data_IF_709449580235
#
_entry.id   IF_709449580235
#
_cell.length_a   1.000
_cell.length_b   1.000
_cell.length_c   1.000
_cell.angle_alpha   90.00
_cell.angle_beta   90.00
_cell.angle_gamma   90.00
#
_symmetry.space_group_name_H-M   'P 1'
#
loop_
_entity.id
_entity.type
_entity.pdbx_description
1 polymer ?
#
# COMPACT_ATOMS: atom_id res chain seq x y z
N UNK A 1 -48.79 1.80 33.53
CA UNK A 1 -49.03 2.94 32.49
C UNK A 1 -47.04 3.06 32.37
N UNK A 2 -46.64 3.20 31.19
CA UNK A 2 -45.11 3.51 30.81
C UNK A 2 -44.61 4.67 31.34
N UNK A 3 -43.87 4.50 31.77
CA UNK A 3 -42.84 5.41 32.04
C UNK A 3 -41.76 5.44 31.21
N UNK A 4 -41.61 6.90 30.08
CA UNK A 4 -40.46 6.97 28.86
C UNK A 4 -39.59 7.28 29.75
N UNK A 5 -38.46 6.98 28.95
CA UNK A 5 -37.05 7.21 29.41
C UNK A 5 -36.72 7.76 28.07
N UNK A 6 -36.47 9.59 28.33
CA UNK A 6 -35.93 9.90 26.72
C UNK A 6 -34.53 10.01 27.26
N UNK A 7 -33.48 9.84 26.56
CA UNK A 7 -32.19 9.42 26.15
C UNK A 7 -31.95 10.55 25.17
N UNK A 8 -31.27 11.90 25.72
CA UNK A 8 -30.81 13.00 25.07
C UNK A 8 -29.42 12.60 24.57
N UNK A 9 -29.19 12.41 23.34
CA UNK A 9 -28.19 12.62 21.98
C UNK A 9 -28.06 13.99 22.16
N UNK A 10 -26.82 14.16 22.71
CA UNK A 10 -25.78 15.44 22.60
C UNK A 10 -25.11 14.94 21.40
N UNK A 11 -25.44 16.22 20.40
CA UNK A 11 -25.04 16.28 19.23
C UNK A 11 -23.50 17.29 19.29
N UNK A 12 -22.57 17.25 19.80
CA UNK A 12 -21.34 18.01 19.75
C UNK A 12 -21.44 18.54 18.41
N UNK A 13 -21.83 19.47 18.18
CA UNK A 13 -21.50 20.04 16.81
C UNK A 13 -20.68 20.90 17.38
N UNK A 14 -19.48 20.23 16.81
CA UNK A 14 -17.68 20.91 17.00
C UNK A 14 -18.11 22.23 15.46
N UNK A 15 -18.46 23.32 15.83
CA UNK A 15 -18.16 24.12 14.67
C UNK A 15 -16.71 24.78 15.03
N UNK A 16 -15.74 24.51 14.01
CA UNK A 16 -14.56 25.17 14.30
C UNK A 16 -14.28 26.27 13.50
N UNK A 17 -14.39 26.92 14.93
CA UNK A 17 -14.02 28.44 14.80
C UNK A 17 -12.84 28.58 14.31
N UNK A 18 -12.54 29.39 13.33
CA UNK A 18 -11.29 30.20 12.35
C UNK A 18 -10.91 30.57 13.69
N UNK A 19 -9.56 30.43 14.39
CA UNK A 19 -8.91 30.71 15.09
C UNK A 19 -8.05 32.02 14.45
N UNK A 20 -8.29 33.34 14.83
CA UNK A 20 -7.66 34.14 14.12
C UNK A 20 -5.92 34.68 14.65
N UNK A 21 -5.58 33.49 15.55
CA UNK A 21 -4.50 33.75 15.51
C UNK A 21 -3.41 33.27 14.86
N UNK A 22 -3.53 32.28 14.10
CA UNK A 22 -2.79 31.44 13.08
C UNK A 22 -1.44 32.87 12.75
N UNK A 23 -0.29 32.76 13.18
CA UNK A 23 0.51 33.91 12.90
C UNK A 23 1.08 32.91 11.24
N UNK A 24 0.75 33.87 10.57
CA UNK A 24 0.87 33.46 9.00
C UNK A 24 2.31 32.67 9.19
N UNK A 25 2.52 31.30 8.85
CA UNK A 25 4.06 31.17 8.50
C UNK A 25 4.22 32.27 7.15
N UNK A 26 5.63 32.85 7.47
CA UNK A 26 6.04 33.67 6.38
C UNK A 26 6.74 32.63 5.62
N UNK A 27 6.40 31.79 4.58
CA UNK A 27 6.93 30.76 2.90
C UNK A 27 8.09 31.60 2.82
N UNK A 28 8.79 31.70 3.79
CA UNK A 28 10.24 31.66 3.34
C UNK A 28 10.68 30.78 2.25
N UNK A 29 10.50 30.96 1.14
CA UNK A 29 10.76 30.10 -0.09
C UNK A 29 10.06 29.48 -0.33
N UNK A 30 9.37 29.35 -1.96
CA UNK A 30 8.81 28.02 -2.30
C UNK A 30 9.70 27.02 -2.31
N UNK A 31 10.27 26.06 -1.86
CA UNK A 31 11.29 24.77 -2.06
C UNK A 31 10.83 24.46 -3.63
N UNK A 32 12.27 24.76 -4.50
CA UNK A 32 11.96 24.47 -5.98
C UNK A 32 11.87 22.77 -6.05
N UNK A 33 10.23 22.23 -6.37
CA UNK A 33 9.73 21.14 -6.47
C UNK A 33 10.29 20.40 -7.56
N UNK A 34 11.38 20.48 -8.02
CA UNK A 34 12.29 19.82 -9.10
C UNK A 34 13.98 19.33 -8.45
N UNK A 35 13.69 18.13 -8.43
CA UNK A 35 14.71 17.28 -8.46
C UNK A 35 16.35 18.63 -8.66
N UNK A 36 16.73 18.96 -8.24
CA UNK A 36 18.02 19.83 -8.74
C UNK A 36 18.90 19.50 -9.80
N UNK A 37 18.85 18.78 -10.35
CA UNK A 37 19.40 18.08 -11.82
C UNK A 37 18.57 18.37 -13.04
N UNK A 38 17.17 19.55 -12.80
CA UNK A 38 16.86 19.97 -13.76
C UNK A 38 17.73 20.69 -14.96
N UNK A 39 17.55 20.19 -16.11
CA UNK A 39 18.38 21.20 -17.12
C UNK A 39 18.11 22.01 -17.49
N UNK A 40 17.07 22.93 -16.97
CA UNK A 40 16.41 24.31 -16.81
C UNK A 40 16.99 24.80 -15.67
N UNK A 41 17.29 24.32 -14.80
CA UNK A 41 17.46 24.91 -13.37
C UNK A 41 16.36 25.27 -12.77
N UNK A 42 15.21 25.11 -13.27
CA UNK A 42 14.02 25.27 -12.63
C UNK A 42 13.37 23.94 -12.85
N UNK A 43 11.64 24.58 -12.76
CA UNK A 43 10.67 23.20 -12.85
C UNK A 43 9.69 23.04 -13.89
N UNK A 44 10.73 24.40 -15.18
CA UNK A 44 10.13 23.83 -16.81
C UNK A 44 10.88 22.91 -17.59
N UNK A 45 10.44 22.27 -18.08
CA UNK A 45 12.00 20.98 -19.27
C UNK A 45 11.98 22.30 -20.13
N UNK A 46 13.23 21.80 -20.31
CA UNK A 46 13.87 22.25 -21.44
C UNK A 46 14.92 21.21 -22.74
N UNK A 47 14.75 21.64 -23.59
CA UNK A 47 15.80 20.69 -24.47
C UNK A 47 17.48 20.85 -24.11
N UNK A 48 17.12 19.20 -24.68
CA UNK A 48 18.75 18.40 -24.51
C UNK A 48 18.96 17.48 -25.19
N UNK A 49 20.36 17.39 -25.91
CA UNK A 49 20.36 16.20 -26.48
C UNK A 49 20.04 14.95 -25.68
N UNK A 50 19.59 14.06 -27.22
CA UNK A 50 19.00 13.01 -26.09
C UNK A 50 20.78 12.01 -25.33
N UNK A 51 20.79 11.46 -23.99
CA UNK A 51 21.98 10.83 -23.58
C UNK A 51 22.98 9.81 -24.61
N UNK A 52 23.74 10.22 -24.54
CA UNK A 52 24.78 8.89 -25.37
C UNK A 52 24.61 7.63 -24.75
N UNK A 53 24.02 7.76 -23.72
CA UNK A 53 23.59 6.20 -23.55
C UNK A 53 22.33 6.25 -23.22
N UNK A 54 21.61 5.92 -24.49
CA UNK A 54 20.00 5.65 -24.56
C UNK A 54 19.07 4.66 -23.69
N UNK A 55 18.31 4.96 -22.70
CA UNK A 55 16.86 3.79 -21.83
C UNK A 55 17.04 3.41 -22.58
N UNK A 56 16.45 2.29 -22.37
CA UNK A 56 16.38 0.63 -23.17
C UNK A 56 14.80 0.48 -22.71
N UNK A 57 13.94 0.01 -23.75
CA UNK A 57 12.77 -0.39 -23.31
C UNK A 57 12.93 -2.00 -23.70
N UNK A 58 13.43 -2.78 -22.67
CA UNK A 58 12.80 -3.92 -23.09
C UNK A 58 11.69 -4.81 -23.50
N UNK A 59 11.66 -5.87 -24.49
CA UNK A 59 10.05 -6.54 -24.36
C UNK A 59 9.57 -7.59 -23.12
N UNK A 60 8.58 -7.66 -22.76
CA UNK A 60 7.96 -7.75 -21.58
C UNK A 60 7.06 -9.31 -21.87
N UNK A 61 7.70 -10.03 -22.75
CA UNK A 61 7.78 -11.49 -23.26
C UNK A 61 7.75 -12.25 -21.68
N UNK A 62 8.99 -11.94 -21.11
CA UNK A 62 9.23 -12.86 -19.93
C UNK A 62 9.44 -11.67 -18.41
N UNK A 63 9.95 -12.45 -17.02
CA UNK A 63 9.53 -11.51 -16.11
C UNK A 63 11.47 -11.30 -16.46
N UNK A 64 11.45 -10.02 -15.88
CA UNK A 64 12.69 -9.48 -15.76
C UNK A 64 13.62 -9.99 -14.92
N UNK A 65 14.96 -9.76 -15.49
CA UNK A 65 16.48 -10.54 -14.41
C UNK A 65 15.72 -10.40 -12.57
N UNK A 66 15.10 -9.05 -12.23
CA UNK A 66 15.57 -8.54 -11.20
C UNK A 66 13.98 -9.29 -10.41
N UNK A 67 13.14 -9.39 -11.34
CA UNK A 67 12.09 -10.18 -10.83
C UNK A 67 12.39 -11.48 -10.73
N UNK A 68 12.96 -12.18 -11.69
CA UNK A 68 13.15 -13.81 -11.47
C UNK A 68 13.87 -13.87 -10.31
N UNK A 69 14.94 -13.17 -10.25
CA UNK A 69 16.07 -13.54 -8.73
C UNK A 69 15.25 -13.16 -7.48
N UNK A 70 14.34 -11.66 -7.35
CA UNK A 70 13.69 -12.11 -6.16
C UNK A 70 12.62 -12.81 -6.09
N UNK A 71 11.86 -13.90 -6.99
CA UNK A 71 11.17 -14.91 -6.98
C UNK A 71 11.64 -15.91 -6.66
N UNK A 72 12.83 -16.24 -6.96
CA UNK A 72 13.79 -17.22 -6.13
C UNK A 72 14.12 -17.27 -4.97
N UNK A 73 14.65 -15.86 -4.63
CA UNK A 73 14.46 -15.87 -3.05
C UNK A 73 13.43 -15.35 -1.74
N UNK A 74 12.49 -15.28 -2.36
CA UNK A 74 10.91 -15.19 -1.90
C UNK A 74 10.71 -16.88 -1.68
N UNK A 75 10.42 -17.48 -2.59
CA UNK A 75 10.21 -18.67 -2.48
C UNK A 75 10.67 -19.28 -1.04
N UNK A 76 11.39 -19.22 -0.62
CA UNK A 76 12.21 -19.76 0.17
C UNK A 76 11.60 -19.49 1.52
N UNK A 77 11.17 -17.86 1.36
CA UNK A 77 10.24 -17.65 3.00
C UNK A 77 8.64 -17.73 2.81
N UNK A 78 8.21 -18.39 1.62
CA UNK A 78 6.94 -19.06 1.34
C UNK A 78 6.47 -20.04 2.63
N UNK A 79 7.23 -21.55 2.46
CA UNK A 79 7.17 -22.26 2.22
C UNK A 79 6.72 -22.93 4.08
N UNK A 80 6.91 -22.08 4.86
CA UNK A 80 6.90 -22.46 6.52
C UNK A 80 5.57 -21.71 6.93
N UNK A 81 5.06 -20.94 5.98
CA UNK A 81 3.87 -20.14 6.36
C UNK A 81 2.86 -20.90 5.30
N UNK A 82 3.12 -21.36 4.24
CA UNK A 82 2.17 -22.32 3.30
C UNK A 82 2.21 -23.09 4.08
N UNK A 83 2.90 -24.39 4.79
CA UNK A 83 2.66 -25.18 5.43
C UNK A 83 1.81 -24.76 6.31
N UNK A 84 2.32 -23.54 7.41
CA UNK A 84 0.99 -23.24 8.15
C UNK A 84 -0.19 -23.12 8.37
N UNK A 85 -0.47 -22.96 7.07
CA UNK A 85 -1.80 -22.14 6.42
C UNK A 85 -2.53 -22.96 6.29
N UNK A 86 -1.60 -24.34 5.18
CA UNK A 86 -2.70 -25.20 4.57
C UNK A 86 -2.80 -26.10 5.90
N UNK A 87 -2.18 -26.64 7.01
CA UNK A 87 -2.55 -27.66 7.94
C UNK A 87 -3.58 -26.87 9.17
N UNK A 88 -3.92 -25.30 8.97
CA UNK A 88 -5.00 -24.92 9.71
C UNK A 88 -6.28 -24.89 8.91
N UNK A 89 -6.11 -25.40 7.74
CA UNK A 89 -7.10 -25.29 6.54
C UNK A 89 -8.12 -26.38 6.69
N UNK A 90 -7.28 -27.42 7.41
CA UNK A 90 -7.65 -29.05 7.78
C UNK A 90 -8.78 -29.00 6.68
N UNK A 91 -7.94 -29.02 5.80
CA UNK A 91 -9.01 -30.25 4.47
C UNK A 91 -8.84 -31.26 4.72
N UNK A 92 -9.95 -32.14 4.51
CA UNK A 92 -10.29 -33.57 4.86
C UNK A 92 -9.63 -34.43 3.33
N UNK A 93 -8.83 -35.81 3.66
CA UNK A 93 -8.50 -36.16 3.14
C UNK A 93 -6.62 -35.89 2.74
N UNK A 94 -6.46 -34.00 3.15
CA UNK A 94 -5.04 -33.85 2.59
C UNK A 94 -4.35 -33.31 4.00
N UNK A 95 -2.96 -34.50 3.73
CA UNK A 95 -2.11 -34.06 4.84
C UNK A 95 -0.71 -32.99 3.95
N UNK A 96 -1.36 -31.50 4.34
CA UNK A 96 -0.85 -30.37 4.10
C UNK A 96 0.98 -30.43 4.24
N UNK A 97 1.20 -30.67 5.62
CA UNK A 97 2.58 -30.85 6.02
C UNK A 97 3.46 -32.26 5.46
N UNK A 98 3.11 -33.54 4.72
CA UNK A 98 3.77 -33.92 3.94
C UNK A 98 3.75 -33.15 2.63
N UNK A 99 2.77 -33.07 1.84
CA UNK A 99 3.04 -32.33 1.10
C UNK A 99 3.78 -31.34 0.89
N UNK A 100 3.54 -30.82 1.47
CA UNK A 100 5.08 -29.47 1.55
C UNK A 100 6.44 -29.78 1.56
N UNK A 101 6.40 -30.70 2.87
CA UNK A 101 7.60 -31.39 2.82
C UNK A 101 8.82 -31.68 1.37
N UNK A 102 7.86 -32.81 1.34
CA UNK A 102 8.02 -33.51 -0.26
C UNK A 102 8.36 -32.39 -1.17
N UNK A 103 8.01 -31.30 -1.50
CA UNK A 103 7.82 -30.33 -2.55
C UNK A 103 8.73 -29.00 -2.14
N UNK A 104 9.22 -28.83 -0.72
CA UNK A 104 9.92 -27.60 -0.58
C UNK A 104 11.15 -27.50 -1.56
N UNK A 105 11.96 -28.35 -1.80
CA UNK A 105 12.94 -28.16 -2.69
C UNK A 105 12.62 -28.08 -4.49
N UNK A 106 11.45 -28.33 -4.29
CA UNK A 106 10.91 -28.57 -5.56
C UNK A 106 9.86 -26.78 -6.21
N UNK A 107 10.76 -25.69 -7.17
CA UNK A 107 10.09 -24.13 -7.23
C UNK A 107 9.00 -24.88 -8.27
N UNK A 108 8.43 -25.76 -8.95
CA UNK A 108 6.92 -25.72 -9.63
C UNK A 108 6.38 -26.78 -8.73
N UNK A 109 6.85 -27.48 -7.77
CA UNK A 109 6.20 -28.50 -6.86
C UNK A 109 5.20 -27.71 -5.90
N UNK A 110 5.67 -26.11 -5.69
CA UNK A 110 4.62 -25.70 -4.74
C UNK A 110 4.06 -24.69 -5.74
N UNK A 111 2.74 -24.31 -4.88
CA UNK A 111 1.99 -23.22 -5.57
C UNK A 111 2.53 -21.85 -5.39
N UNK A 112 2.24 -20.65 -6.24
CA UNK A 112 2.61 -19.43 -6.30
C UNK A 112 0.95 -18.87 -6.13
N UNK A 113 1.16 -17.99 -4.93
CA UNK A 113 -0.08 -17.60 -4.74
C UNK A 113 -0.46 -16.20 -4.53
N UNK A 114 -0.90 -15.75 -5.61
CA UNK A 114 -1.17 -13.80 -6.01
C UNK A 114 -2.10 -13.29 -4.97
N UNK A 115 -2.13 -12.32 -4.18
CA UNK A 115 -3.55 -11.72 -3.89
C UNK A 115 -3.52 -10.16 -4.15
N UNK A 116 -4.79 -9.85 -5.05
CA UNK A 116 -5.02 -8.94 -5.77
C UNK A 116 -6.50 -7.76 -4.93
N UNK A 117 -5.88 -6.47 -4.82
CA UNK A 117 -6.71 -5.60 -4.14
C UNK A 117 -7.35 -4.53 -5.76
N UNK A 118 -8.96 -4.66 -5.63
CA UNK A 118 -9.28 -3.75 -6.73
C UNK A 118 -9.68 -2.53 -6.13
N UNK A 119 -10.20 -1.89 -7.38
CA UNK A 119 -10.01 -0.16 -7.03
C UNK A 119 -11.85 -0.09 -6.43
N UNK A 120 -11.89 1.28 -5.93
CA UNK A 120 -12.84 1.49 -5.16
C UNK A 120 -12.85 2.87 -4.53
N UNK A 121 -11.60 3.35 -4.59
CA UNK A 121 -11.29 4.58 -3.66
C UNK A 121 -10.87 4.41 -2.23
N UNK A 122 -11.01 5.07 -1.39
CA UNK A 122 -11.48 4.31 0.03
C UNK A 122 -11.89 3.33 0.46
N UNK A 123 -13.14 2.98 -0.37
CA UNK A 123 -14.16 1.62 0.37
C UNK A 123 -13.20 0.79 0.07
N UNK A 124 -12.29 0.26 -1.06
CA UNK A 124 -11.73 -0.67 -1.54
C UNK A 124 -10.21 -0.96 -1.00
N UNK A 125 -9.81 0.39 -0.66
CA UNK A 125 -8.22 0.39 0.35
C UNK A 125 -9.25 -0.23 1.97
N UNK A 126 -10.03 0.23 2.33
CA UNK A 126 -10.60 -0.25 3.73
C UNK A 126 -10.93 -1.41 3.98
N UNK A 127 -11.67 -1.79 2.59
CA UNK A 127 -11.83 -4.09 2.99
C UNK A 127 -10.38 -4.13 2.60
N UNK A 128 -9.20 -4.02 1.33
CA UNK A 128 -8.55 -4.32 1.87
C UNK A 128 -7.75 -4.94 2.42
N UNK A 129 -7.44 -3.70 2.81
CA UNK A 129 -6.98 -3.58 4.65
C UNK A 129 -7.22 -4.64 5.79
N UNK A 130 -8.57 -4.59 5.70
CA UNK A 130 -9.19 -5.52 6.73
C UNK A 130 -8.61 -6.90 6.39
N UNK A 131 -8.84 -7.33 4.51
CA UNK A 131 -8.63 -8.89 4.12
C UNK A 131 -7.12 -8.54 5.14
N UNK A 132 -6.03 -7.79 4.48
CA UNK A 132 -4.69 -8.22 4.92
C UNK A 132 -4.27 -8.66 5.85
N UNK A 133 -4.87 -7.34 6.71
CA UNK A 133 -4.98 -7.98 8.08
C UNK A 133 -5.05 -9.16 9.21
N UNK A 134 -6.22 -9.65 8.44
CA UNK A 134 -6.91 -10.97 8.56
C UNK A 134 -5.61 -12.08 8.10
N UNK A 135 -5.21 -11.77 7.00
CA UNK A 135 -4.49 -12.68 6.67
C UNK A 135 -2.48 -12.17 6.98
N UNK A 136 -1.98 -11.24 7.27
CA UNK A 136 -1.00 -11.51 8.34
C UNK A 136 -0.81 -11.71 9.47
N UNK A 137 -0.02 -12.80 9.52
CA UNK A 137 0.39 -13.44 10.64
C UNK A 137 0.65 -12.83 11.86
N UNK A 138 1.25 -11.27 11.40
CA UNK A 138 1.88 -10.32 12.06
C UNK A 138 1.70 -10.12 13.32
N UNK A 139 -0.29 -9.68 13.08
CA UNK A 139 -1.63 -9.41 13.38
C UNK A 139 -2.41 -10.32 14.09
N UNK A 140 -2.19 -11.76 13.62
CA UNK A 140 -3.32 -12.83 14.61
C UNK A 140 -2.50 -14.24 14.25
N UNK A 141 -1.43 -14.78 15.37
CA UNK A 141 -0.96 -15.89 14.51
C UNK A 141 -2.27 -17.26 14.24
N UNK A 142 -3.04 -17.17 14.60
CA UNK A 142 -4.09 -18.49 15.38
C UNK A 142 -5.68 -18.14 14.44
N UNK A 143 -6.03 -16.69 13.87
CA UNK A 143 -6.90 -16.53 12.75
C UNK A 143 -6.60 -17.84 11.73
N UNK A 144 -8.27 -17.66 10.92
CA UNK A 144 -8.13 -18.67 10.13
C UNK A 144 -7.53 -18.77 8.64
N UNK A 145 -7.25 -17.25 8.40
CA UNK A 145 -6.39 -17.33 6.82
C UNK A 145 -5.18 -16.57 7.42
N UNK A 146 -4.33 -16.75 8.72
CA UNK A 146 -3.15 -16.20 9.34
C UNK A 146 -2.39 -17.16 8.48
N UNK A 147 -1.43 -16.29 8.08
CA UNK A 147 0.19 -16.69 6.97
C UNK A 147 -0.44 -16.58 5.66
N UNK A 148 -1.34 -16.33 5.43
CA UNK A 148 -1.93 -16.12 3.96
C UNK A 148 -0.93 -15.08 3.18
N UNK A 149 -1.40 -14.17 3.67
CA UNK A 149 -0.05 -12.74 3.08
C UNK A 149 1.20 -13.42 3.04
N UNK A 150 2.02 -13.85 3.92
CA UNK A 150 3.07 -14.59 4.41
C UNK A 150 3.37 -15.73 2.89
N UNK A 151 2.76 -16.65 2.56
CA UNK A 151 2.60 -17.28 1.96
C UNK A 151 2.33 -16.77 0.33
N UNK A 152 2.16 -15.85 0.24
CA UNK A 152 1.86 -15.26 -0.97
C UNK A 152 3.40 -14.46 -1.56
N UNK A 153 3.07 -14.85 -2.73
CA UNK A 153 4.30 -14.50 -3.72
C UNK A 153 4.21 -13.01 -4.19
N UNK A 154 2.85 -12.85 -4.63
CA UNK A 154 2.63 -11.25 -5.26
C UNK A 154 1.41 -10.88 -4.33
N UNK A 155 1.44 -9.49 -4.42
CA UNK A 155 0.55 -8.52 -3.92
C UNK A 155 0.30 -7.63 -4.71
N UNK A 156 -0.85 -7.28 -5.48
CA UNK A 156 -1.25 -6.08 -6.57
C UNK A 156 -2.39 -5.57 -6.33
N UNK A 157 -2.59 -3.88 -6.83
CA UNK A 157 -3.83 -3.30 -6.57
C UNK A 157 -3.81 -2.58 -7.09
N UNK A 158 -4.96 -2.07 -7.63
CA UNK A 158 -5.62 -0.99 -8.86
C UNK A 158 -6.12 0.29 -7.80
N UNK A 159 -6.20 1.31 -8.73
CA UNK A 159 -7.06 2.46 -7.73
C UNK A 159 -6.36 2.38 -6.21
N UNK A 160 -7.62 2.93 -5.51
CA UNK A 160 -8.27 2.05 -3.95
C UNK A 160 -7.41 0.93 -3.60
N UNK A 161 -7.34 -0.51 -4.08
CA UNK A 161 -6.01 -1.30 -3.71
C UNK A 161 -5.02 -0.90 -4.44
N UNK A 162 -4.55 -0.27 -4.74
CA UNK A 162 -3.09 0.86 -5.10
C UNK A 162 -2.93 1.60 -4.38
N UNK A 163 -3.70 2.26 -3.50
CA UNK A 163 -3.23 3.23 -2.15
C UNK A 163 -3.18 2.44 -1.33
N UNK A 164 -3.94 1.03 -1.11
CA UNK A 164 -3.51 0.23 -0.01
C UNK A 164 -2.41 -0.63 0.19
N UNK A 165 -1.40 -0.96 -1.38
CA UNK A 165 -0.68 -1.43 -1.84
C UNK A 165 1.00 -0.81 -1.67
N UNK A 166 0.55 0.10 -2.36
CA UNK A 166 1.22 1.97 -2.20
C UNK A 166 2.07 2.15 -0.68
N UNK A 167 0.69 2.08 0.02
CA UNK A 167 1.30 1.98 1.70
C UNK A 167 1.67 1.53 2.37
N UNK A 168 1.59 0.51 2.43
CA UNK A 168 2.46 -0.61 3.00
C UNK A 168 3.77 -0.60 2.23
N UNK A 169 4.23 -1.09 1.12
CA UNK A 169 5.36 -0.68 0.34
C UNK A 169 6.17 0.08 0.53
N UNK A 170 5.83 1.53 0.83
CA UNK A 170 6.29 2.91 0.87
C UNK A 170 6.65 3.09 2.66
N UNK A 171 5.92 2.25 3.32
CA UNK A 171 5.97 1.91 4.95
C UNK A 171 6.78 0.47 5.60
N UNK A 172 7.90 0.26 4.74
CA UNK A 172 8.87 -0.99 5.19
C UNK A 172 8.11 -2.00 5.25
N UNK A 173 6.60 -2.10 4.53
CA UNK A 173 5.94 -3.51 4.89
C UNK A 173 5.41 -3.50 5.93
N UNK A 174 4.95 -2.24 6.54
CA UNK A 174 4.41 -2.03 8.06
C UNK A 174 2.69 -3.34 7.89
N UNK A 175 2.32 -3.47 9.17
CA UNK A 175 1.16 -3.96 9.44
C UNK A 175 -0.14 -3.23 9.48
N UNK A 176 -1.62 -3.76 8.39
CA UNK A 176 -2.29 -2.88 8.74
C UNK A 176 -2.79 -1.86 9.73
N UNK A 177 -2.70 -2.61 11.29
CA UNK A 177 -2.85 -2.32 12.80
C UNK A 177 -1.74 -1.02 12.91
N UNK A 178 -0.47 -1.42 12.44
CA UNK A 178 0.44 0.37 12.86
C UNK A 178 0.21 1.42 11.74
N UNK A 179 -0.36 0.78 10.65
CA UNK A 179 -0.10 2.24 9.73
C UNK A 179 -1.28 2.56 10.00
N UNK A 180 -2.50 2.38 10.71
CA UNK A 180 -3.64 2.68 11.71
C UNK A 180 -3.57 3.24 12.80
N UNK A 181 -2.82 2.99 13.97
CA UNK A 181 -2.56 3.44 14.94
C UNK A 181 -1.47 4.72 14.96
N UNK A 182 -0.61 4.63 13.78
CA UNK A 182 0.44 6.13 13.81
C UNK A 182 1.54 6.06 14.84
N UNK A 183 1.75 4.90 15.52
CA UNK A 183 2.05 4.46 17.10
C UNK A 183 4.25 4.40 16.67
N UNK A 184 4.44 3.73 14.93
CA UNK A 184 5.41 3.74 14.94
C UNK A 184 6.02 4.59 13.86
N UNK A 185 5.34 5.80 13.38
CA UNK A 185 5.79 6.49 12.23
C UNK A 185 6.57 7.41 12.75
N UNK A 186 8.28 7.64 12.23
CA UNK A 186 8.37 9.14 12.20
C UNK A 186 7.86 9.99 11.18
N UNK A 187 8.41 11.20 11.76
CA UNK A 187 7.97 12.22 10.53
C UNK A 187 7.68 11.99 9.46
N UNK A 188 8.28 11.05 8.49
CA UNK A 188 8.53 10.92 7.44
C UNK A 188 7.48 9.54 6.66
N UNK A 189 7.05 8.73 7.71
CA UNK A 189 6.09 7.63 7.68
C UNK A 189 4.55 8.05 7.33
N UNK A 190 4.13 8.07 5.88
CA UNK A 190 2.44 8.16 5.73
C UNK A 190 1.78 7.55 6.56
N UNK A 191 0.86 7.66 7.24
CA UNK A 191 -0.37 6.20 7.47
C UNK A 191 -0.88 6.31 6.03
N UNK A 192 -2.02 5.18 5.94
CA UNK A 192 -2.85 4.70 5.10
C UNK A 192 -3.64 5.84 4.50
N UNK A 193 -3.90 6.98 5.47
CA UNK A 193 -5.05 8.04 5.38
C UNK A 193 -3.99 9.11 4.72
N UNK A 194 -2.70 9.42 4.96
CA UNK A 194 -2.12 10.54 4.91
C UNK A 194 -1.42 10.21 3.44
N UNK A 195 -1.37 8.90 2.52
CA UNK A 195 -0.67 8.86 1.54
C UNK A 195 -1.53 8.94 0.84
N UNK A 196 -3.02 8.82 1.12
CA UNK A 196 -3.78 8.86 -0.20
C UNK A 196 -4.27 10.21 -0.10
N UNK A 197 -4.36 11.41 1.08
CA UNK A 197 -4.35 12.93 1.15
C UNK A 197 -3.13 13.21 0.18
N UNK A 198 -1.85 12.98 0.73
CA UNK A 198 -0.84 13.26 -0.51
C UNK A 198 -0.71 13.11 -1.97
N UNK A 199 -1.49 12.21 -2.65
CA UNK A 199 -1.98 11.55 -3.65
C UNK A 199 -2.80 12.41 -4.04
N UNK A 200 -3.96 12.81 -3.51
CA UNK A 200 -5.06 13.86 -3.41
C UNK A 200 -4.59 15.05 -3.69
N UNK A 201 -4.22 15.44 -3.24
CA UNK A 201 -3.42 17.09 -3.09
C UNK A 201 -2.20 16.83 -4.15
N UNK A 202 -1.63 16.05 -4.29
CA UNK A 202 -0.82 15.49 -5.55
C UNK A 202 -1.98 15.39 -6.94
N UNK A 203 -2.71 15.36 -7.08
CA UNK A 203 -3.91 15.19 -8.32
C UNK A 203 -4.35 16.98 -8.03
N UNK A 204 -4.92 17.76 -6.93
CA UNK A 204 -5.51 18.84 -6.64
C UNK A 204 -4.32 19.96 -8.15
N UNK A 205 -3.21 19.76 -6.95
CA UNK A 205 -2.22 20.69 -7.21
C UNK A 205 -1.42 20.71 -9.08
N UNK A 206 -2.11 19.41 -9.53
CA UNK A 206 -1.91 19.14 -10.93
C UNK A 206 -3.13 19.50 -11.62
N UNK A 207 -4.44 19.82 -10.96
CA UNK A 207 -5.31 20.38 -11.85
C UNK A 207 -5.71 21.78 -11.67
N UNK A 208 -5.07 22.32 -10.79
CA UNK A 208 -4.76 24.09 -10.74
C UNK A 208 -3.62 24.16 -11.46
N UNK A 209 -3.03 23.33 -12.07
CA UNK A 209 -1.75 23.60 -12.78
C UNK A 209 -1.88 23.67 -14.50
N UNK A 210 -2.86 22.95 -14.71
CA UNK A 210 -3.75 22.53 -16.36
C UNK A 210 -5.32 23.44 -16.57
N UNK A 211 -4.91 24.29 -15.86
CA UNK A 211 -6.49 25.07 -16.05
C UNK A 211 -6.10 26.33 -17.04
N UNK A 212 -5.94 25.83 -18.58
CA UNK A 212 -6.26 26.19 -19.81
C UNK A 212 -7.67 26.97 -19.62
N UNK A 213 -7.44 28.19 -19.59
CA UNK A 213 -8.35 29.02 -20.16
C UNK A 213 -8.07 29.31 -21.44
N UNK A 214 -9.46 28.45 -22.31
CA UNK A 214 -9.72 28.87 -23.73
C UNK A 214 -10.86 30.15 -23.38
N UNK A 215 -9.98 31.19 -23.39
CA UNK A 215 -11.39 32.34 -23.97
C UNK A 215 -10.45 33.22 -25.29
#
# INVERSE_FOLDING_TARGET
>A
MLGFVALTLWLSTAIAAPDDTALIPRVNSVEIRALPNSPSGGYAPKVVDCPSTRPKVRLADELSSEEEAWVRRRRNNTIDDLKTFLSRANISGFDAESFVEKHKNNATGLPNIAIAASGGGYRALMNGAGFLSAADSRNNKTGPISGLLQSATYLAGLSGGGWLVGSIFANNFSTVPDLQSGEKQGCAQLNVFQYVEWIDDQRQLNVNQYRIRIT
#
